data_IF_779492479372
#
_entry.id   IF_779492479372
#
_cell.length_a   1.000
_cell.length_b   1.000
_cell.length_c   1.000
_cell.angle_alpha   90.00
_cell.angle_beta   90.00
_cell.angle_gamma   90.00
#
_symmetry.space_group_name_H-M   'P 1'
#
loop_
_entity.id
_entity.type
_entity.pdbx_description
1 polymer ?
#
# COMPACT_ATOMS: atom_id res chain seq x y z
N UNK A 1 27.73 -4.66 18.14
CA UNK A 1 26.82 -6.12 19.03
C UNK A 1 25.62 -6.16 17.79
N UNK A 2 25.24 -7.27 17.18
CA UNK A 2 23.98 -7.83 16.50
C UNK A 2 23.31 -8.45 17.73
N UNK A 3 22.22 -8.07 17.64
CA UNK A 3 21.32 -8.59 18.66
C UNK A 3 20.70 -9.50 18.50
N UNK A 4 20.85 -10.53 19.45
CA UNK A 4 20.17 -12.39 19.53
C UNK A 4 18.68 -12.37 18.66
N UNK A 5 18.03 -11.06 18.37
CA UNK A 5 16.85 -11.52 17.34
C UNK A 5 16.77 -11.37 16.62
N UNK A 6 18.44 -10.56 15.94
CA UNK A 6 18.40 -10.53 14.76
C UNK A 6 18.95 -11.78 13.70
N UNK A 7 19.92 -12.63 14.40
CA UNK A 7 20.07 -13.66 13.97
C UNK A 7 18.55 -14.47 13.69
N UNK A 8 17.99 -14.64 14.76
CA UNK A 8 16.90 -15.33 14.75
C UNK A 8 15.73 -15.38 13.48
N UNK A 9 15.76 -14.02 13.51
CA UNK A 9 14.87 -13.36 12.44
C UNK A 9 15.14 -14.23 11.00
N UNK A 10 16.49 -13.74 10.99
CA UNK A 10 17.39 -14.23 9.63
C UNK A 10 17.15 -15.45 9.48
N UNK A 11 17.33 -16.90 10.16
CA UNK A 11 17.46 -17.76 10.56
C UNK A 11 15.61 -18.11 10.33
N UNK A 12 15.14 -17.59 10.90
CA UNK A 12 13.86 -17.93 10.62
C UNK A 12 12.74 -17.31 9.37
N UNK A 13 13.35 -16.45 8.68
CA UNK A 13 12.81 -15.45 7.32
C UNK A 13 13.96 -16.77 6.02
N UNK A 14 15.26 -17.56 6.54
CA UNK A 14 15.48 -18.18 5.60
C UNK A 14 14.94 -19.67 5.53
N UNK A 15 14.36 -20.33 6.81
CA UNK A 15 13.54 -21.35 6.78
C UNK A 15 11.82 -21.34 6.17
N UNK A 16 11.59 -19.33 6.53
CA UNK A 16 9.94 -19.32 5.65
C UNK A 16 10.34 -19.78 4.16
N UNK A 17 11.28 -19.02 3.36
CA UNK A 17 12.14 -19.24 1.84
C UNK A 17 12.41 -20.69 1.78
N UNK A 18 12.99 -21.57 2.66
CA UNK A 18 13.02 -22.94 1.97
C UNK A 18 12.08 -24.17 2.24
N UNK A 19 11.40 -23.85 3.43
CA UNK A 19 9.89 -24.17 3.15
C UNK A 19 8.92 -23.82 1.87
N UNK A 20 9.06 -22.46 1.34
CA UNK A 20 8.62 -22.06 -0.08
C UNK A 20 9.24 -22.93 -0.97
N UNK A 21 10.36 -22.96 -1.46
CA UNK A 21 11.10 -23.34 -2.15
C UNK A 21 10.90 -24.62 -2.31
N UNK A 22 10.90 -25.70 -0.92
CA UNK A 22 10.72 -26.72 -1.03
C UNK A 22 8.96 -27.55 -1.37
N UNK A 23 7.76 -26.76 -1.33
CA UNK A 23 6.54 -26.80 -0.96
C UNK A 23 5.91 -26.21 -2.45
N UNK A 24 6.27 -25.70 -2.90
CA UNK A 24 5.46 -24.64 -4.12
C UNK A 24 6.49 -24.51 -5.28
N UNK A 25 5.92 -25.27 -6.72
CA UNK A 25 6.63 -25.21 -7.48
C UNK A 25 6.41 -23.20 -8.62
N UNK A 26 7.35 -23.20 -9.21
CA UNK A 26 7.45 -21.96 -9.74
C UNK A 26 6.28 -21.95 -11.08
N UNK A 27 5.00 -21.21 -11.01
CA UNK A 27 3.80 -20.87 -12.27
C UNK A 27 3.73 -19.73 -12.71
N UNK A 28 4.44 -20.54 -13.64
CA UNK A 28 4.40 -18.77 -14.90
C UNK A 28 2.84 -18.18 -15.49
N UNK A 29 2.71 -17.24 -15.27
CA UNK A 29 1.87 -16.17 -15.38
C UNK A 29 2.08 -15.91 -17.01
N UNK A 30 0.69 -16.34 -17.38
CA UNK A 30 0.18 -16.58 -18.84
C UNK A 30 0.33 -14.63 -20.08
N UNK A 31 1.04 -14.57 -20.72
CA UNK A 31 1.04 -13.39 -21.34
C UNK A 31 2.55 -12.58 -21.34
N UNK A 32 3.13 -12.72 -19.94
CA UNK A 32 4.07 -12.46 -19.32
C UNK A 32 5.37 -13.27 -19.37
N UNK A 33 6.23 -13.36 -20.77
CA UNK A 33 7.69 -13.59 -20.62
C UNK A 33 8.39 -13.96 -19.61
N UNK A 34 8.57 -14.76 -18.38
CA UNK A 34 10.01 -14.96 -17.74
C UNK A 34 9.35 -14.10 -16.25
N UNK A 35 7.89 -14.00 -16.60
CA UNK A 35 7.09 -14.09 -15.47
C UNK A 35 6.74 -14.90 -14.75
N UNK A 36 7.15 -15.61 -13.35
CA UNK A 36 6.58 -16.48 -12.64
C UNK A 36 6.49 -15.92 -11.48
N UNK A 37 5.06 -16.94 -10.68
CA UNK A 37 5.43 -16.67 -9.13
C UNK A 37 4.74 -17.84 -8.58
N UNK A 38 4.81 -17.73 -7.32
CA UNK A 38 4.78 -18.95 -5.88
C UNK A 38 3.52 -18.94 -5.55
N UNK A 39 2.73 -19.88 -5.29
CA UNK A 39 1.49 -19.69 -4.40
C UNK A 39 1.53 -20.31 -2.92
N UNK A 40 1.43 -19.81 -2.06
CA UNK A 40 1.60 -20.53 -0.64
C UNK A 40 0.19 -20.75 -0.34
N UNK A 41 -0.04 -21.89 0.57
CA UNK A 41 -1.12 -22.70 1.18
C UNK A 41 -2.39 -21.87 1.91
N UNK A 42 -1.49 -20.66 2.13
CA UNK A 42 -2.31 -19.67 3.33
C UNK A 42 -3.20 -19.25 2.57
N UNK A 43 -4.35 -18.36 3.65
CA UNK A 43 -5.14 -17.44 3.04
C UNK A 43 -4.81 -16.26 2.64
N UNK A 44 -4.99 -15.54 1.91
CA UNK A 44 -4.13 -14.57 1.40
C UNK A 44 -5.28 -13.29 1.56
N UNK A 45 -4.89 -12.07 2.45
CA UNK A 45 -5.93 -11.12 2.32
C UNK A 45 -6.65 -10.53 1.34
N UNK A 46 -7.86 -10.52 1.19
CA UNK A 46 -8.58 -10.07 0.07
C UNK A 46 -8.53 -8.85 -0.40
N UNK A 47 -7.67 -7.86 0.02
CA UNK A 47 -7.00 -6.53 -0.55
C UNK A 47 -5.63 -6.47 -0.67
N UNK A 48 -5.52 -6.09 -2.16
CA UNK A 48 -4.38 -6.42 -2.60
C UNK A 48 -2.83 -5.70 -1.96
N UNK A 49 -3.47 -5.09 -1.07
CA UNK A 49 -2.20 -3.92 -0.31
C UNK A 49 -1.62 -4.91 0.25
N UNK A 50 -1.48 -6.07 0.72
CA UNK A 50 -0.91 -7.42 1.30
C UNK A 50 0.35 -7.36 0.21
N UNK A 51 0.12 -7.27 -1.07
CA UNK A 51 1.83 -6.96 -1.69
C UNK A 51 2.19 -5.36 -2.51
N UNK A 52 0.75 -4.34 -2.29
CA UNK A 52 1.77 -3.47 -2.64
C UNK A 52 2.44 -2.51 -1.44
N UNK A 53 1.67 -2.43 -0.36
CA UNK A 53 2.71 -1.97 0.52
C UNK A 53 4.08 -2.04 0.94
N UNK A 54 3.97 -4.17 0.94
CA UNK A 54 5.29 -4.16 1.22
C UNK A 54 6.34 -3.68 -0.08
N UNK A 55 5.76 -3.71 -1.34
CA UNK A 55 6.23 -3.27 -2.77
C UNK A 55 7.04 -2.09 -2.52
N UNK A 56 5.72 -0.35 -2.04
CA UNK A 56 6.58 0.68 -1.63
C UNK A 56 7.07 0.40 -0.94
N UNK A 57 7.49 -0.11 0.63
CA UNK A 57 8.26 0.01 1.49
C UNK A 57 9.75 -0.96 0.96
N UNK A 58 9.19 -2.09 0.49
CA UNK A 58 10.87 -2.14 -0.63
C UNK A 58 11.34 -1.26 -1.01
N UNK A 59 10.85 -0.36 -2.13
CA UNK A 59 11.42 0.65 -2.72
C UNK A 59 11.58 1.81 -2.15
N UNK A 60 11.09 1.91 -1.00
CA UNK A 60 11.96 3.25 -0.16
C UNK A 60 12.92 2.68 0.43
N UNK A 61 12.70 1.60 0.85
CA UNK A 61 14.05 1.07 1.84
C UNK A 61 13.72 0.99 2.96
N UNK A 62 12.80 2.25 3.66
CA UNK A 62 12.77 2.81 4.78
C UNK A 62 11.87 3.11 5.17
N UNK A 63 10.95 3.68 6.56
CA UNK A 63 10.09 4.19 6.89
C UNK A 63 10.38 5.51 7.26
N UNK A 64 9.55 6.45 6.72
CA UNK A 64 9.52 8.01 7.06
C UNK A 64 9.88 8.46 8.47
N UNK A 65 11.36 8.76 9.15
CA UNK A 65 11.04 9.03 10.50
C UNK A 65 10.38 9.90 11.20
N UNK A 66 9.73 10.46 10.58
CA UNK A 66 8.59 10.98 11.41
C UNK A 66 7.34 10.14 11.55
N UNK A 67 7.37 8.85 11.31
CA UNK A 67 6.44 7.83 11.51
C UNK A 67 6.98 7.05 12.51
N UNK A 68 8.32 6.67 12.47
CA UNK A 68 8.94 5.71 13.66
C UNK A 68 8.67 6.46 14.85
N UNK A 69 9.08 8.17 15.20
CA UNK A 69 9.11 9.21 16.31
C UNK A 69 7.39 9.01 16.44
N UNK A 70 6.56 9.22 16.18
CA UNK A 70 5.57 8.91 16.02
C UNK A 70 4.77 7.50 17.05
N UNK A 71 5.58 6.73 16.40
CA UNK A 71 5.08 5.44 17.22
C UNK A 71 5.60 5.00 18.46
N UNK A 72 7.09 5.41 18.90
CA UNK A 72 7.76 5.51 19.77
C UNK A 72 7.38 6.41 21.06
N UNK A 73 6.35 7.20 20.92
CA UNK A 73 5.52 8.02 21.72
C UNK A 73 4.40 7.10 21.76
N UNK A 74 3.83 7.15 20.84
CA UNK A 74 2.70 6.29 21.09
C UNK A 74 2.88 4.72 21.79
N UNK A 75 4.18 4.45 22.28
CA UNK A 75 4.15 3.37 22.72
C UNK A 75 5.13 3.51 24.07
N UNK A 76 5.53 4.90 24.41
CA UNK A 76 6.07 5.26 25.73
C UNK A 76 4.90 5.59 26.56
N UNK A 77 3.39 5.94 25.41
CA UNK A 77 2.48 6.54 26.41
C UNK A 77 1.72 5.64 26.68
N UNK A 78 1.56 4.28 25.77
CA UNK A 78 0.71 2.79 26.19
C UNK A 78 0.88 2.09 27.36
N UNK A 79 1.96 2.97 28.19
CA UNK A 79 2.22 2.34 29.77
C UNK A 79 2.05 0.90 30.08
N UNK A 80 2.53 0.70 31.19
CA UNK A 80 2.67 -1.05 31.90
C UNK A 80 1.39 -1.31 31.84
N UNK A 81 0.14 -0.35 31.65
CA UNK A 81 -1.41 -1.50 31.97
C UNK A 81 -1.51 -1.98 30.87
N UNK A 82 -0.53 -2.63 29.77
CA UNK A 82 -1.56 -3.32 28.62
C UNK A 82 -0.70 -4.58 28.22
N UNK A 83 -0.41 -5.37 29.88
CA UNK A 83 0.03 -6.68 29.80
C UNK A 83 -0.76 -7.56 29.23
N UNK A 84 -0.59 -7.75 28.03
CA UNK A 84 -1.56 -8.81 26.80
C UNK A 84 -1.84 -8.26 25.27
N UNK A 85 -1.80 -7.27 25.06
CA UNK A 85 -2.12 -6.81 23.54
C UNK A 85 -0.29 -6.73 23.05
N UNK A 86 0.05 -7.73 22.63
CA UNK A 86 1.09 -7.33 21.83
C UNK A 86 1.37 -6.47 20.91
N UNK A 87 2.17 -5.12 21.20
CA UNK A 87 1.96 -3.63 20.67
C UNK A 87 2.46 -4.03 19.39
N UNK A 88 2.01 -4.14 18.35
CA UNK A 88 2.69 -4.02 16.86
C UNK A 88 3.55 -3.23 16.66
N UNK A 89 4.27 -3.33 16.91
CA UNK A 89 5.91 -2.27 16.18
C UNK A 89 6.17 -1.85 14.32
N UNK A 90 6.25 -1.13 14.23
CA UNK A 90 6.25 -0.83 13.01
C UNK A 90 7.37 -1.63 12.63
N UNK A 91 7.40 -1.83 10.94
CA UNK A 91 8.73 -2.60 10.24
C UNK A 91 9.66 -1.12 10.26
N UNK A 92 10.98 -2.33 10.92
CA UNK A 92 12.07 -1.82 10.52
C UNK A 92 12.85 -1.54 9.27
N UNK A 93 14.35 -0.73 9.09
CA UNK A 93 14.95 -0.69 7.56
C UNK A 93 15.51 -2.32 7.77
N UNK A 94 15.71 -3.24 8.91
CA UNK A 94 16.66 -4.42 8.54
C UNK A 94 15.00 -5.66 8.32
N UNK A 95 13.97 -5.42 8.85
CA UNK A 95 13.02 -6.01 8.80
C UNK A 95 12.48 -5.86 7.59
N UNK A 96 12.37 -4.53 6.53
CA UNK A 96 12.28 -4.41 5.43
C UNK A 96 13.07 -5.19 4.40
N UNK A 97 14.57 -4.78 4.59
CA UNK A 97 15.55 -5.59 4.00
C UNK A 97 15.22 -6.91 3.59
N UNK A 98 15.28 -7.70 4.76
CA UNK A 98 15.12 -9.59 5.32
C UNK A 98 13.59 -9.65 4.86
N UNK A 99 12.99 -9.04 4.60
CA UNK A 99 11.51 -9.23 4.05
C UNK A 99 11.46 -9.36 2.29
N UNK A 100 12.15 -8.91 2.01
CA UNK A 100 12.81 -8.84 0.27
C UNK A 100 13.15 -10.41 -0.01
N UNK A 101 13.92 -11.30 0.49
CA UNK A 101 14.01 -12.49 0.36
C UNK A 101 12.63 -13.60 -0.05
N UNK A 102 11.69 -13.62 0.71
CA UNK A 102 10.19 -13.55 0.84
C UNK A 102 9.74 -13.47 -0.33
N UNK A 103 9.26 -12.22 -0.64
CA UNK A 103 9.19 -11.35 -1.33
C UNK A 103 9.70 -12.04 -2.94
N UNK A 104 10.99 -11.85 -2.74
CA UNK A 104 11.57 -12.95 -4.36
C UNK A 104 11.50 -14.10 -4.36
N UNK A 105 11.63 -14.96 -3.12
CA UNK A 105 10.73 -16.64 -3.22
C UNK A 105 9.28 -16.24 -4.15
N UNK A 106 8.40 -15.44 -3.82
CA UNK A 106 7.06 -15.29 -4.50
C UNK A 106 6.65 -15.07 -5.64
N UNK A 107 7.60 -13.92 -5.98
CA UNK A 107 7.51 -13.08 -6.94
C UNK A 107 9.25 -12.98 -8.22
N UNK A 108 8.90 -13.52 -9.11
CA UNK A 108 10.22 -13.71 -9.96
C UNK A 108 10.93 -12.44 -10.65
N UNK A 109 9.47 -11.60 -10.74
CA UNK A 109 10.27 -10.26 -11.03
C UNK A 109 10.54 -8.86 -10.30
N UNK A 110 10.65 -9.35 -9.09
CA UNK A 110 10.23 -8.55 -7.52
C UNK A 110 11.05 -7.33 -7.70
N UNK A 111 12.65 -7.79 -8.15
CA UNK A 111 13.46 -6.73 -8.15
C UNK A 111 13.45 -5.69 -9.29
N UNK A 112 13.20 -6.24 -10.35
CA UNK A 112 12.81 -5.05 -11.58
C UNK A 112 11.47 -4.57 -11.36
N UNK A 113 10.47 -4.94 -10.80
CA UNK A 113 9.47 -4.01 -9.89
C UNK A 113 9.92 -2.73 -8.55
N UNK A 114 10.70 -3.18 -7.72
CA UNK A 114 11.07 -2.45 -6.77
C UNK A 114 12.33 -1.46 -7.53
N UNK A 115 13.26 -1.95 -8.59
CA UNK A 115 14.20 -1.05 -9.26
C UNK A 115 13.34 -0.24 -9.72
N UNK A 116 12.51 -0.48 -10.56
CA UNK A 116 11.48 0.47 -11.56
C UNK A 116 10.46 1.40 -10.96
N UNK A 117 10.25 1.16 -9.31
CA UNK A 117 9.46 2.02 -8.65
C UNK A 117 10.31 2.75 -7.90
N UNK A 118 11.50 2.74 -7.69
CA UNK A 118 12.44 3.53 -7.13
C UNK A 118 12.50 4.92 -7.61
N UNK A 119 13.12 4.36 -9.70
CA UNK A 119 13.30 5.28 -10.77
C UNK A 119 11.76 6.20 -10.33
N UNK A 120 10.65 5.64 -10.66
CA UNK A 120 9.58 6.47 -10.51
C UNK A 120 9.38 6.93 -9.91
N UNK A 121 9.92 6.50 -8.48
CA UNK A 121 9.40 7.92 -7.24
C UNK A 121 10.58 8.94 -7.43
N UNK A 122 12.29 8.65 -7.40
CA UNK A 122 12.67 9.51 -7.72
C UNK A 122 12.55 10.37 -8.45
N UNK A 123 11.94 9.76 -10.26
CA UNK A 123 11.70 10.87 -11.11
C UNK A 123 10.37 11.69 -10.88
N UNK A 124 9.72 11.56 -9.67
CA UNK A 124 8.37 12.33 -9.36
C UNK A 124 8.61 13.14 -8.32
N UNK A 125 9.29 12.81 -7.40
CA UNK A 125 9.63 12.95 -5.84
C UNK A 125 10.97 13.78 -5.91
N UNK A 126 11.61 13.84 -6.88
CA UNK A 126 13.01 14.35 -6.55
C UNK A 126 13.99 13.12 -5.67
N UNK A 127 13.84 12.43 -4.57
CA UNK A 127 14.09 11.44 -4.17
C UNK A 127 13.31 10.43 -3.12
N UNK A 128 13.83 9.41 -2.74
CA UNK A 128 13.35 8.08 -2.49
C UNK A 128 12.36 8.62 -0.53
N UNK A 129 13.25 9.36 0.13
CA UNK A 129 13.20 10.19 1.24
C UNK A 129 11.85 11.10 0.81
N UNK A 130 11.82 11.47 -0.24
CA UNK A 130 10.45 12.68 -0.29
C UNK A 130 9.24 12.39 -0.65
N UNK A 131 9.09 10.80 -0.50
CA UNK A 131 8.00 10.00 -1.08
C UNK A 131 7.05 10.07 0.56
N UNK A 132 6.08 10.76 0.72
CA UNK A 132 5.21 11.08 2.00
C UNK A 132 4.21 10.03 1.96
N UNK A 133 3.80 9.08 1.14
CA UNK A 133 2.84 8.41 1.39
C UNK A 133 2.20 7.22 2.30
N UNK A 134 3.19 7.30 3.39
CA UNK A 134 2.82 6.60 4.75
C UNK A 134 2.73 7.59 5.60
N UNK A 135 2.62 8.87 5.22
CA UNK A 135 2.39 10.18 6.05
C UNK A 135 0.92 10.07 6.22
N UNK A 136 0.28 10.13 5.00
CA UNK A 136 -1.19 10.85 4.80
C UNK A 136 -2.16 9.84 5.41
N UNK A 137 -1.85 8.42 5.99
CA UNK A 137 -2.56 7.35 6.56
C UNK A 137 -2.95 8.11 7.96
N UNK A 138 -1.75 8.99 8.45
CA UNK A 138 -2.23 9.80 10.03
C UNK A 138 -2.75 11.10 10.11
N UNK A 139 -2.71 11.61 9.03
CA UNK A 139 -2.95 13.03 8.54
C UNK A 139 -4.47 13.34 9.27
N UNK A 140 -5.35 12.83 8.95
CA UNK A 140 -7.02 12.93 9.35
C UNK A 140 -7.09 13.05 10.76
N UNK A 141 -6.30 12.91 11.59
CA UNK A 141 -6.11 13.26 13.17
C UNK A 141 -6.16 14.32 13.75
N UNK A 142 -5.57 14.67 13.08
CA UNK A 142 -5.58 16.85 13.80
C UNK A 142 -6.41 17.47 13.43
N UNK A 143 -7.56 17.40 13.01
CA UNK A 143 -8.25 18.29 12.72
C UNK A 143 -9.68 18.81 13.37
N UNK A 144 -9.98 18.32 13.84
CA UNK A 144 -11.58 18.35 14.35
C UNK A 144 -12.34 19.06 15.49
N UNK A 145 -10.95 19.25 16.59
CA UNK A 145 -10.88 20.26 17.32
C UNK A 145 -10.89 21.87 17.45
N UNK A 146 -11.47 22.35 16.16
CA UNK A 146 -11.81 23.56 16.31
C UNK A 146 -12.66 23.68 16.79
N UNK A 147 -13.09 24.48 17.81
CA UNK A 147 -14.36 24.22 18.88
C UNK A 147 -15.72 24.75 17.76
N UNK A 148 -16.91 24.28 18.31
CA UNK A 148 -17.93 24.75 18.52
C UNK A 148 -18.35 25.72 19.79
N UNK A 149 -17.57 26.74 19.11
CA UNK A 149 -17.52 28.18 19.60
C UNK A 149 -18.82 28.96 19.26
N UNK A 150 -20.10 28.44 19.56
CA UNK A 150 -21.39 29.28 19.10
C UNK A 150 -21.37 30.65 19.28
N UNK A 151 -20.26 31.50 18.83
CA UNK A 151 -20.80 33.05 18.68
C UNK A 151 -21.45 33.31 18.16
N UNK A 152 -22.40 33.50 18.78
CA UNK A 152 -23.98 34.88 18.32
C UNK A 152 -23.37 35.97 18.28
N UNK A 153 -23.36 36.83 17.26
CA UNK A 153 -23.59 37.67 17.08
C UNK A 153 -24.54 38.27 15.51
N UNK A 154 -25.51 38.91 16.03
CA UNK A 154 -25.99 40.21 15.12
C UNK A 154 -25.10 40.95 14.22
N UNK A 155 -25.53 41.25 13.10
CA UNK A 155 -26.00 42.63 12.40
C UNK A 155 -25.97 42.25 10.97
N UNK A 156 -27.25 42.96 9.94
CA UNK A 156 -27.31 43.15 8.99
C UNK A 156 -26.31 44.33 8.48
N UNK A 157 -26.27 44.28 6.94
CA UNK A 157 -25.64 45.22 6.31
C UNK A 157 -25.58 45.09 4.68
N UNK A 158 -26.36 46.09 4.22
CA UNK A 158 -26.58 46.06 2.67
C UNK A 158 -25.58 45.89 1.61
N UNK A 159 -25.96 45.76 0.43
CA UNK A 159 -25.92 46.75 -0.89
C UNK A 159 -24.44 46.62 -1.61
N UNK A 160 -24.45 46.45 -3.02
CA UNK A 160 -23.94 46.64 -4.32
C UNK A 160 -22.66 45.74 -4.82
N UNK A 161 -22.84 45.51 -5.84
CA UNK A 161 -22.61 45.65 -7.25
C UNK A 161 -21.37 45.54 -7.72
N UNK A 162 -21.34 45.33 -9.43
CA UNK A 162 -20.60 45.38 -9.82
C UNK A 162 -19.53 44.02 -10.28
N UNK A 163 -19.01 43.61 -11.39
CA UNK A 163 -19.22 43.82 -12.87
C UNK A 163 -18.18 43.41 -13.44
N UNK A 164 -17.69 42.52 -13.75
CA UNK A 164 -16.34 42.95 -15.32
C UNK A 164 -16.71 41.44 -15.92
N UNK A 165 -17.05 41.38 -17.06
CA UNK A 165 -16.91 40.54 -18.08
C UNK A 165 -15.45 40.90 -18.87
N UNK A 166 -14.81 39.83 -18.65
CA UNK A 166 -13.48 39.74 -19.93
C UNK A 166 -13.78 39.19 -20.83
N UNK A 167 -14.07 39.41 -22.28
CA UNK A 167 -14.00 38.38 -23.33
C UNK A 167 -12.60 38.26 -23.79
N UNK A 168 -12.59 37.46 -24.60
CA UNK A 168 -10.95 37.29 -25.14
C UNK A 168 -10.74 35.92 -26.00
N UNK A 169 -10.52 36.34 -27.38
CA UNK A 169 -10.58 36.01 -28.85
C UNK A 169 -9.66 34.63 -28.81
N UNK A 170 -10.03 33.18 -29.75
CA UNK A 170 -9.25 32.42 -30.46
C UNK A 170 -7.64 32.72 -30.79
N UNK A 171 -7.66 31.41 -30.85
CA UNK A 171 -6.34 30.92 -31.18
C UNK A 171 -6.37 29.63 -32.41
N UNK A 172 -6.08 29.29 -33.60
CA UNK A 172 -6.98 28.83 -34.93
C UNK A 172 -5.85 27.75 -34.88
N UNK A 173 -5.85 26.46 -35.49
CA UNK A 173 -5.31 25.66 -36.18
C UNK A 173 -4.19 24.70 -36.03
N UNK A 174 -3.83 23.67 -35.55
CA UNK A 174 -2.60 22.85 -36.09
C UNK A 174 -3.25 21.29 -36.20
N UNK A 175 -3.78 21.07 -37.28
CA UNK A 175 -3.85 19.63 -37.93
C UNK A 175 -2.50 18.98 -38.00
N UNK A 176 -1.81 17.94 -37.13
CA UNK A 176 -0.99 16.93 -37.64
C UNK A 176 -1.29 15.60 -37.62
N UNK A 177 -1.21 14.85 -38.31
CA UNK A 177 -1.64 13.22 -39.23
C UNK A 177 -0.54 12.61 -38.57
N UNK A 178 -0.81 11.69 -37.99
CA UNK A 178 0.07 10.15 -37.07
C UNK A 178 -0.52 9.50 -37.14
N UNK A 179 -0.29 8.41 -38.68
CA UNK A 179 -0.53 7.31 -38.42
C UNK A 179 -0.64 6.34 -37.62
N UNK A 180 -1.62 5.16 -37.86
CA UNK A 180 -2.35 4.25 -36.88
C UNK A 180 -1.19 3.36 -36.03
N UNK A 181 -1.42 2.83 -35.09
CA UNK A 181 -0.76 1.47 -34.58
C UNK A 181 -2.07 0.75 -34.14
N UNK A 182 -2.20 -0.79 -34.31
CA UNK A 182 -2.63 -2.06 -33.82
C UNK A 182 -3.54 -1.67 -32.43
N UNK A 183 -4.58 -2.08 -32.59
CA UNK A 183 -5.32 -2.77 -31.33
C UNK A 183 -4.83 -3.10 -30.22
N UNK A 184 -4.98 -2.27 -28.91
CA UNK A 184 -4.88 -3.07 -28.00
C UNK A 184 -6.51 -3.75 -27.24
N UNK A 185 -5.99 -4.98 -27.02
CA UNK A 185 -6.87 -5.72 -26.43
C UNK A 185 -7.86 -5.34 -25.09
N UNK A 186 -8.40 -5.60 -24.90
CA UNK A 186 -9.37 -4.72 -24.04
C UNK A 186 -9.12 -5.15 -22.10
N UNK A 187 -8.48 -4.47 -21.58
CA UNK A 187 -7.91 -4.58 -20.23
C UNK A 187 -9.14 -4.23 -19.37
N UNK A 188 -9.60 -5.19 -18.76
CA UNK A 188 -11.22 -5.45 -18.13
C UNK A 188 -10.79 -4.50 -16.68
N UNK A 189 -11.28 -3.02 -17.09
CA UNK A 189 -11.52 -1.88 -15.40
C UNK A 189 -11.63 -2.57 -14.58
N UNK A 190 -10.94 -3.41 -13.37
CA UNK A 190 -11.23 -4.24 -12.53
C UNK A 190 -12.00 -3.00 -11.50
N UNK A 191 -13.13 -2.56 -11.34
CA UNK A 191 -14.10 -1.86 -10.45
C UNK A 191 -14.39 -2.31 -9.42
N UNK A 192 -13.42 -2.72 -8.69
CA UNK A 192 -13.77 -3.17 -7.03
C UNK A 192 -14.16 -2.24 -6.62
N UNK A 193 -15.44 -2.06 -6.66
CA UNK A 193 -16.43 -1.26 -5.31
C UNK A 193 -16.25 -2.35 -4.23
N UNK A 194 -15.44 -2.22 -3.45
CA UNK A 194 -15.33 -3.07 -1.97
C UNK A 194 -16.57 -2.30 -1.47
N UNK A 195 -17.83 -3.38 -1.23
CA UNK A 195 -18.98 -2.77 -0.62
C UNK A 195 -18.40 -3.08 0.91
N UNK A 196 -18.53 -1.92 1.80
CA UNK A 196 -17.55 -2.06 3.51
C UNK A 196 -18.78 -2.22 3.66
N UNK A 197 -19.31 -3.43 4.63
CA UNK A 197 -20.32 -3.85 5.20
C UNK A 197 -20.79 -3.29 5.97
N UNK A 198 -22.23 -2.77 5.61
CA UNK A 198 -22.78 -1.78 7.00
C UNK A 198 -23.31 -2.59 8.02
N UNK A 199 -22.76 -2.96 9.10
CA UNK A 199 -22.75 -3.27 10.20
C UNK A 199 -24.04 -2.57 10.96
N UNK A 200 -24.68 -3.18 11.41
CA UNK A 200 -25.84 -2.77 12.73
C UNK A 200 -25.92 -1.39 12.98
N UNK A 201 -26.48 -0.22 13.45
CA UNK A 201 -26.44 1.15 14.08
C UNK A 201 -25.95 0.48 15.62
N UNK A 202 -25.36 -0.43 16.50
CA UNK A 202 -25.03 0.11 17.53
C UNK A 202 -24.45 1.43 18.14
N UNK A 203 -25.37 1.92 19.05
CA UNK A 203 -24.66 3.39 19.54
C UNK A 203 -23.56 3.10 20.25
N UNK A 204 -22.04 3.09 19.73
CA UNK A 204 -20.93 2.41 20.11
C UNK A 204 -20.26 3.94 20.50
N UNK A 205 -19.45 4.07 21.71
CA UNK A 205 -18.77 4.68 21.90
C UNK A 205 -17.76 4.89 20.78
N UNK A 206 -17.58 6.16 20.40
CA UNK A 206 -16.84 6.80 19.09
C UNK A 206 -14.93 6.54 19.43
N UNK A 207 -14.63 5.04 19.48
CA UNK A 207 -13.15 4.51 19.49
C UNK A 207 -13.05 5.30 18.39
N UNK A 208 -11.80 5.75 18.68
CA UNK A 208 -11.34 6.65 17.84
C UNK A 208 -10.25 5.66 16.60
N UNK A 209 -10.84 5.94 15.22
CA UNK A 209 -10.52 5.16 14.15
C UNK A 209 -8.89 4.78 14.02
N UNK A 210 -8.50 3.42 14.56
CA UNK A 210 -7.33 3.44 14.74
C UNK A 210 -6.85 3.12 13.02
N UNK A 211 -5.79 3.69 12.74
CA UNK A 211 -4.97 3.72 11.40
C UNK A 211 -4.70 1.92 11.48
N UNK A 212 -5.28 1.64 9.65
CA UNK A 212 -5.15 0.22 9.12
C UNK A 212 -3.90 0.34 9.37
N UNK A 213 -3.33 -0.97 9.00
CA UNK A 213 -1.77 -1.90 9.51
C UNK A 213 -1.96 -2.74 8.31
N UNK A 214 -0.79 -2.72 7.99
CA UNK A 214 -0.55 -4.50 6.66
C UNK A 214 0.62 -5.02 7.30
N UNK A 215 0.55 -6.76 7.68
CA UNK A 215 2.03 -7.01 8.14
C UNK A 215 2.90 -7.03 6.71
N UNK A 216 4.20 -6.88 6.85
CA UNK A 216 5.26 -6.51 6.37
C UNK A 216 6.02 -7.96 5.21
N UNK A 217 5.52 -9.24 6.26
CA UNK A 217 5.26 -10.48 5.37
C UNK A 217 4.03 -10.79 5.92
N UNK A 218 3.20 -11.87 4.72
CA UNK A 218 1.67 -12.55 4.96
C UNK A 218 2.14 -13.34 6.36
N UNK A 219 0.67 -13.22 7.48
CA UNK A 219 1.19 -13.82 8.57
C UNK A 219 2.10 -13.75 9.58
N UNK A 220 3.19 -13.36 9.52
CA UNK A 220 4.17 -12.83 10.32
C UNK A 220 4.24 -11.46 10.84
N UNK A 221 3.56 -10.53 11.16
CA UNK A 221 3.30 -9.32 11.54
C UNK A 221 4.14 -9.53 13.01
N UNK A 222 4.29 -10.48 13.81
CA UNK A 222 4.89 -10.49 14.92
C UNK A 222 6.71 -10.35 14.99
N UNK A 223 6.76 -10.87 13.72
CA UNK A 223 8.50 -11.48 13.62
C UNK A 223 9.26 -10.20 12.79
N UNK A 224 8.12 -9.53 11.95
CA UNK A 224 8.63 -8.62 10.77
C UNK A 224 7.73 -7.33 11.12
N UNK A 225 7.48 -7.25 12.10
CA UNK A 225 5.90 -5.70 12.02
C UNK A 225 5.34 -5.75 11.07
N UNK A 226 4.78 -4.78 11.43
CA UNK A 226 3.53 -4.24 10.32
C UNK A 226 4.16 -2.72 9.56
N UNK A 227 3.38 -2.53 8.26
CA UNK A 227 3.18 -1.04 7.46
C UNK A 227 1.91 -0.30 7.70
N UNK A 228 2.13 0.98 7.93
CA UNK A 228 1.20 1.86 8.14
C UNK A 228 0.33 1.73 6.54
N UNK A 229 -1.04 1.71 6.35
CA UNK A 229 -2.05 1.46 5.61
C UNK A 229 -2.11 2.55 4.52
N UNK A 230 -1.66 3.00 3.85
CA UNK A 230 -2.10 4.26 3.42
C UNK A 230 -3.68 3.98 2.53
N UNK A 231 -4.06 4.86 2.06
CA UNK A 231 -5.63 4.84 1.24
C UNK A 231 -5.09 4.21 0.01
N UNK A 232 -6.56 3.23 -0.08
CA UNK A 232 -6.20 2.43 -1.82
C UNK A 232 -5.55 2.93 -2.82
N UNK A 233 -6.29 4.10 -2.91
CA UNK A 233 -6.60 5.30 -4.00
C UNK A 233 -4.88 6.03 -4.06
N UNK A 234 -4.23 6.62 -2.76
CA UNK A 234 -2.86 6.71 -3.10
C UNK A 234 -2.33 5.34 -3.23
N UNK A 235 -2.06 4.45 -2.76
CA UNK A 235 -1.21 3.69 -3.46
C UNK A 235 -1.51 3.31 -4.77
N UNK A 236 -2.49 2.94 -5.61
CA UNK A 236 -2.76 2.72 -7.03
C UNK A 236 -2.20 4.38 -7.63
N UNK A 237 -2.39 5.31 -7.26
CA UNK A 237 -2.00 6.52 -8.00
C UNK A 237 -0.14 6.79 -7.56
N UNK A 238 -0.12 5.97 -6.72
CA UNK A 238 2.17 5.77 -6.72
C UNK A 238 2.49 5.05 -7.83
N UNK A 239 1.60 3.55 -8.17
CA UNK A 239 2.01 2.63 -8.62
C UNK A 239 1.66 3.57 -10.14
N UNK A 240 0.35 3.82 -10.35
CA UNK A 240 0.18 4.15 -11.92
C UNK A 240 1.02 5.14 -12.31
N UNK A 241 1.69 6.05 -11.59
CA UNK A 241 2.98 7.26 -11.88
C UNK A 241 4.11 7.07 -12.17
N UNK A 242 4.16 6.03 -10.91
CA UNK A 242 6.07 5.64 -11.04
C UNK A 242 6.28 5.16 -11.40
N UNK A 243 5.46 3.28 -11.54
CA UNK A 243 6.20 2.61 -12.55
C UNK A 243 5.64 2.45 -14.01
N UNK A 244 6.35 2.37 -14.66
CA UNK A 244 6.30 1.36 -16.70
C UNK A 244 5.02 0.83 -16.38
N UNK A 245 3.93 0.92 -17.12
CA UNK A 245 2.61 0.74 -18.12
C UNK A 245 3.02 -1.17 -17.94
N UNK A 246 4.04 -1.63 -18.71
CA UNK A 246 3.78 -3.10 -18.36
C UNK A 246 4.50 -4.09 -17.18
N UNK A 247 5.25 -3.26 -16.61
CA UNK A 247 5.31 -3.59 -15.06
C UNK A 247 4.14 -3.40 -14.64
N UNK A 248 3.45 -2.78 -14.17
CA UNK A 248 2.25 -2.28 -13.73
C UNK A 248 0.62 -3.69 -13.70
N UNK A 249 0.82 -3.92 -15.22
CA UNK A 249 -0.02 -4.90 -15.44
C UNK A 249 0.60 -6.26 -15.11
N UNK A 250 1.71 -6.41 -15.11
CA UNK A 250 2.31 -7.64 -14.83
C UNK A 250 2.30 -7.69 -13.53
N UNK A 251 2.47 -6.89 -12.61
CA UNK A 251 2.76 -7.00 -10.99
C UNK A 251 0.86 -7.46 -10.65
N UNK A 252 -0.44 -6.22 -11.34
CA UNK A 252 -1.94 -7.08 -11.01
C UNK A 252 -1.78 -8.43 -11.57
N UNK A 253 -1.50 -8.96 -12.59
CA UNK A 253 -1.55 -10.49 -13.18
C UNK A 253 -1.16 -10.82 -12.09
N UNK A 254 -0.19 -11.10 -12.20
CA UNK A 254 0.77 -12.13 -10.36
C UNK A 254 -0.07 -12.07 -9.38
N UNK A 255 -0.39 -10.71 -9.01
CA UNK A 255 -1.42 -10.60 -7.37
C UNK A 255 -2.83 -11.29 -8.06
N UNK A 256 -3.52 -11.11 -9.12
CA UNK A 256 -4.96 -11.61 -9.19
C UNK A 256 -4.57 -13.15 -9.63
N UNK A 257 -3.60 -13.81 -9.83
CA UNK A 257 -3.38 -15.19 -10.17
C UNK A 257 -3.07 -15.69 -9.03
N UNK A 258 -2.02 -15.64 -7.89
CA UNK A 258 -2.00 -15.48 -6.46
C UNK A 258 -3.21 -15.96 -5.89
N UNK A 259 -3.89 -14.65 -5.69
CA UNK A 259 -5.58 -14.47 -4.96
C UNK A 259 -6.60 -15.91 -5.65
N UNK A 260 -6.90 -15.54 -7.19
CA UNK A 260 -7.47 -17.15 -7.67
C UNK A 260 -7.19 -18.45 -7.52
N UNK A 261 -5.89 -18.78 -7.08
CA UNK A 261 -5.19 -19.91 -6.69
C UNK A 261 -5.82 -20.41 -5.47
N UNK A 262 -5.25 -19.11 -4.44
CA UNK A 262 -5.81 -19.52 -3.49
C UNK A 262 -6.91 -19.70 -2.96
N UNK A 263 -8.03 -19.17 -3.63
CA UNK A 263 -9.32 -19.40 -3.41
C UNK A 263 -10.24 -20.53 -3.67
N UNK A 264 -9.37 -20.96 -5.21
CA UNK A 264 -9.83 -21.96 -5.49
C UNK A 264 -9.04 -23.26 -4.60
N UNK A 265 -8.15 -23.62 -3.42
CA UNK A 265 -7.47 -24.36 -2.84
C UNK A 265 -8.56 -24.44 -1.65
N UNK A 266 -8.88 -22.94 -1.23
CA UNK A 266 -9.79 -23.27 -0.33
C UNK A 266 -10.61 -23.87 -0.38
N UNK A 267 -11.72 -23.81 -1.87
CA UNK A 267 -13.09 -24.77 -2.16
C UNK A 267 -12.30 -25.98 -2.13
N UNK A 268 -11.33 -26.86 -2.62
CA UNK A 268 -11.03 -27.95 -2.53
C UNK A 268 -11.03 -28.60 -1.03
N UNK A 269 -10.51 -27.69 -0.01
CA UNK A 269 -10.19 -28.29 1.64
C UNK A 269 -11.39 -28.33 2.09
N UNK A 270 -12.79 -27.51 1.38
CA UNK A 270 -14.14 -27.49 2.02
C UNK A 270 -15.10 -28.47 1.76
N UNK A 271 -15.03 -29.39 1.10
CA UNK A 271 -15.63 -30.65 0.27
C UNK A 271 -14.72 -31.59 1.43
#
# INVERSE_FOLDING_TARGET
MVSMSDVAKKEKMAQLVADMEGQCSWIPIEGFLGTSVRVWREKVPQTQSWCYIPLIASALGSLPPELLAQQDEELSNAGESTKGASATRFATEEDIANAQSFWRATFSRWDAWVADLQAGITRKHGSLASCRIFLAANAGKKGNKKGAEKGRDDHGGDASSSGSQRDGPGGDAGKSNHVGATSTGDLASNQNKGDYGNGKKGKGKRRGKKGSTTPLVVGQAKNFGVLPHPPARQQEMLLESCLNPDLLVEIYASIGFIKAQCEQRQHQTAK
#
